data_IF_262579898532
#
_entry.id   IF_262579898532
#
_cell.length_a   1.000
_cell.length_b   1.000
_cell.length_c   1.000
_cell.angle_alpha   90.00
_cell.angle_beta   90.00
_cell.angle_gamma   90.00
#
_symmetry.space_group_name_H-M   'P 1'
#
loop_
_entity.id
_entity.type
_entity.pdbx_description
1 polymer ?
#
# COMPACT_ATOMS: atom_id res chain seq x y z
N UNK A 1 -1.72 -16.97 -2.34
CA UNK A 1 -0.50 -15.84 -2.24
C UNK A 1 -1.57 -14.89 -3.00
N UNK A 2 -1.84 -14.03 -2.72
CA UNK A 2 -2.85 -12.83 -3.34
C UNK A 2 -1.88 -11.82 -4.40
N UNK A 3 -2.42 -11.13 -5.74
CA UNK A 3 -1.84 -10.83 -6.38
C UNK A 3 -2.63 -9.39 -6.27
N UNK A 4 -1.71 -8.38 -6.33
CA UNK A 4 -2.30 -6.75 -6.35
C UNK A 4 -1.86 -7.04 -8.16
N UNK A 5 -3.45 -6.52 -8.51
CA UNK A 5 -3.89 -6.06 -9.71
C UNK A 5 -3.95 -4.81 -10.04
N UNK A 6 -4.48 -4.10 -9.26
CA UNK A 6 -4.82 -2.74 -9.80
C UNK A 6 -4.42 -1.73 -8.03
N UNK A 7 -4.59 -0.69 -8.37
CA UNK A 7 -4.17 0.23 -7.25
C UNK A 7 -5.41 1.45 -7.52
N UNK A 8 -6.25 1.81 -6.76
CA UNK A 8 -7.00 3.18 -6.95
C UNK A 8 -7.64 3.07 -8.95
N UNK A 9 -7.82 1.93 -9.09
CA UNK A 9 -8.23 1.81 -10.81
C UNK A 9 -7.36 1.52 -11.46
N UNK A 10 -6.00 1.94 -10.80
CA UNK A 10 -4.91 1.97 -11.59
C UNK A 10 -4.10 0.73 -11.94
N UNK A 11 -3.34 0.01 -12.87
CA UNK A 11 -2.92 -0.83 -13.05
C UNK A 11 -1.69 -1.23 -12.42
N UNK A 12 -1.60 -1.95 -11.59
CA UNK A 12 0.05 -2.01 -11.07
C UNK A 12 0.67 -3.04 -11.86
N UNK A 13 1.85 -2.43 -11.78
CA UNK A 13 3.16 -2.98 -13.02
C UNK A 13 4.38 -3.77 -12.35
N UNK A 14 4.69 -3.08 -11.06
CA UNK A 14 5.93 -3.78 -10.70
C UNK A 14 5.44 -3.07 -8.67
N UNK A 15 6.43 -3.74 -8.17
CA UNK A 15 6.37 -3.29 -6.68
C UNK A 15 6.70 -1.97 -6.38
N UNK A 16 7.53 -1.17 -6.86
CA UNK A 16 8.40 0.08 -6.98
C UNK A 16 6.91 1.23 -7.44
N UNK A 17 6.03 0.97 -8.81
CA UNK A 17 5.15 1.33 -8.85
C UNK A 17 3.80 1.57 -8.15
N UNK A 18 4.06 0.64 -7.80
CA UNK A 18 2.79 0.10 -6.24
C UNK A 18 3.22 1.64 -5.11
N UNK A 19 4.62 1.17 -4.48
CA UNK A 19 5.08 1.68 -3.32
C UNK A 19 4.74 3.55 -3.39
N UNK A 20 5.08 4.33 -4.66
CA UNK A 20 4.57 5.67 -5.14
C UNK A 20 3.87 6.27 -5.44
N UNK A 21 2.50 4.80 -6.09
CA UNK A 21 1.01 5.13 -5.84
C UNK A 21 0.34 5.56 -4.42
N UNK A 22 1.07 4.46 -3.33
CA UNK A 22 0.45 4.57 -2.73
C UNK A 22 0.82 5.95 -1.32
N UNK A 23 2.38 5.74 -2.15
CA UNK A 23 2.97 7.51 -1.04
C UNK A 23 2.33 8.81 -1.54
N UNK A 24 2.20 8.71 -2.62
CA UNK A 24 1.53 9.78 -3.42
C UNK A 24 -0.06 9.81 -3.57
N UNK A 25 -0.64 9.12 -3.16
CA UNK A 25 -2.14 8.88 -3.06
C UNK A 25 -2.47 10.08 -1.81
N UNK A 26 -3.24 10.71 -2.38
CA UNK A 26 -3.79 12.03 -1.60
C UNK A 26 -5.73 11.87 -1.50
N UNK A 27 -6.05 10.52 -2.37
CA UNK A 27 -7.47 10.57 -2.08
C UNK A 27 -7.60 9.81 -0.62
N UNK A 28 -9.17 9.76 -0.45
CA UNK A 28 -9.76 8.92 0.81
C UNK A 28 -9.15 7.91 1.00
N UNK A 29 -9.00 7.06 0.23
CA UNK A 29 -9.59 5.59 -0.10
C UNK A 29 -8.03 5.22 -0.59
N UNK A 30 -7.49 3.96 0.40
CA UNK A 30 -6.64 3.41 -0.97
C UNK A 30 -7.47 1.62 -0.77
N UNK A 31 -7.26 2.07 -2.27
CA UNK A 31 -8.93 0.70 -3.34
C UNK A 31 -7.31 -0.36 -3.89
N UNK A 32 -7.27 -1.75 -3.10
CA UNK A 32 -6.63 -2.39 -3.83
C UNK A 32 -7.21 -3.33 -4.45
N UNK A 33 -7.34 -3.58 -6.00
CA UNK A 33 -8.41 -4.83 -6.38
C UNK A 33 -7.12 -5.89 -6.45
N UNK A 34 -7.31 -7.37 -6.11
CA UNK A 34 -6.51 -8.72 -6.03
C UNK A 34 -7.36 -9.44 -6.99
N UNK A 35 -6.33 -10.82 -6.80
CA UNK A 35 -6.73 -11.77 -7.41
C UNK A 35 -8.27 -12.17 -7.11
N UNK A 36 -9.18 -13.26 -7.95
CA UNK A 36 -10.58 -13.37 -7.77
C UNK A 36 -11.15 -12.63 -7.19
N UNK A 37 -11.68 -11.19 -8.00
CA UNK A 37 -11.93 -10.08 -8.27
C UNK A 37 -12.59 -9.53 -6.52
N UNK A 38 -11.15 -9.76 -4.91
CA UNK A 38 -11.04 -9.57 -3.72
C UNK A 38 -10.88 -7.74 -4.15
N UNK A 39 -11.58 -6.74 -3.22
CA UNK A 39 -11.02 -5.54 -2.97
C UNK A 39 -11.04 -5.66 -1.74
N UNK A 40 -9.62 -5.03 -1.36
CA UNK A 40 -9.39 -4.20 -0.37
C UNK A 40 -9.44 -3.04 -0.08
N UNK A 41 -10.29 -1.73 0.94
CA UNK A 41 -10.61 -0.79 0.85
C UNK A 41 -10.08 0.00 2.25
N UNK A 42 -8.89 0.81 2.55
CA UNK A 42 -8.62 1.63 3.86
C UNK A 42 -8.89 3.13 3.56
N UNK A 43 -8.73 3.56 4.69
CA UNK A 43 -9.48 4.91 4.66
C UNK A 43 -7.88 5.48 4.77
N UNK A 44 -7.02 6.16 3.70
CA UNK A 44 -5.59 6.45 3.48
C UNK A 44 -4.98 7.39 4.85
N UNK A 45 -5.66 8.26 5.62
CA UNK A 45 -5.40 9.16 6.60
C UNK A 45 -4.91 8.23 7.73
N UNK A 46 -5.88 7.12 8.50
CA UNK A 46 -5.79 6.18 9.46
C UNK A 46 -4.63 4.99 8.47
N UNK A 47 -4.62 4.59 7.63
CA UNK A 47 -3.69 3.23 7.26
C UNK A 47 -2.49 3.93 7.51
N UNK A 48 -2.00 5.37 7.07
CA UNK A 48 -0.87 6.05 7.24
C UNK A 48 -0.76 6.38 8.40
N UNK A 49 -1.23 6.78 9.49
CA UNK A 49 -1.32 7.24 10.88
C UNK A 49 -0.98 5.52 11.76
N UNK A 50 -1.76 4.70 11.11
CA UNK A 50 -1.50 3.41 12.06
C UNK A 50 -0.16 2.77 11.37
N UNK A 51 0.27 3.10 10.58
CA UNK A 51 1.53 2.31 10.09
C UNK A 51 2.62 2.28 10.98
N UNK A 52 2.82 3.57 11.65
CA UNK A 52 4.16 3.65 12.64
C UNK A 52 4.42 2.72 13.71
N UNK A 53 2.75 2.67 14.83
CA UNK A 53 2.72 1.74 15.68
C UNK A 53 2.55 0.21 15.44
N UNK A 54 2.54 -0.33 14.04
CA UNK A 54 2.56 -1.80 13.15
C UNK A 54 3.75 -1.92 13.49
N UNK A 55 4.63 -1.25 13.08
CA UNK A 55 6.38 -1.61 12.60
C UNK A 55 6.57 -1.79 13.85
N UNK A 56 6.55 -0.95 14.78
CA UNK A 56 6.94 -0.94 16.41
C UNK A 56 6.30 -1.91 17.07
N UNK A 57 5.24 -2.29 16.84
CA UNK A 57 4.84 -3.40 17.54
C UNK A 57 5.54 -4.98 17.38
N UNK A 58 5.76 -4.64 15.98
CA UNK A 58 6.13 -6.45 14.73
C UNK A 58 7.57 -5.73 14.86
N UNK A 59 8.26 -5.32 16.05
CA UNK A 59 9.85 -4.82 15.78
C UNK A 59 10.35 -4.84 13.85
N UNK A 60 9.65 -4.02 13.23
CA UNK A 60 10.24 -3.85 11.87
C UNK A 60 10.60 -2.42 11.81
N UNK A 61 12.20 -2.79 10.92
CA UNK A 61 12.50 -1.58 11.34
C UNK A 61 12.66 -0.24 9.96
N UNK A 62 11.78 -0.57 9.03
CA UNK A 62 11.38 0.31 8.30
C UNK A 62 10.18 -0.54 6.98
N UNK A 63 8.90 0.46 7.34
CA UNK A 63 8.13 0.42 6.20
C UNK A 63 8.08 0.10 5.02
N UNK A 64 9.74 0.31 4.49
CA UNK A 64 9.54 -0.55 3.14
C UNK A 64 11.07 -0.11 3.01
N UNK A 65 11.82 -1.17 1.62
CA UNK A 65 13.27 -1.68 1.76
C UNK A 65 13.91 -0.30 1.05
N UNK A 66 15.22 -0.01 1.24
CA UNK A 66 15.65 0.72 1.03
C UNK A 66 16.16 1.08 -0.91
N UNK A 67 15.46 0.19 -1.51
CA UNK A 67 15.55 0.09 -2.87
C UNK A 67 13.94 0.52 -3.05
N UNK A 68 12.89 0.78 -2.32
CA UNK A 68 11.76 1.45 -2.60
C UNK A 68 11.58 3.07 -2.11
N UNK A 69 12.91 3.06 -1.30
CA UNK A 69 12.83 4.47 -1.09
C UNK A 69 13.32 5.04 -1.55
N UNK A 70 12.56 6.41 -1.80
CA UNK A 70 12.65 7.41 -3.39
C UNK A 70 13.89 8.23 -2.96
#
# INVERSE_FOLDING_TARGET
MKLVLAFNSTPVKNLKHLATMVEECNEAFLKFDLDFDQVVVLETKTAKAATQDILTTHCIPSAASEELKS
#
